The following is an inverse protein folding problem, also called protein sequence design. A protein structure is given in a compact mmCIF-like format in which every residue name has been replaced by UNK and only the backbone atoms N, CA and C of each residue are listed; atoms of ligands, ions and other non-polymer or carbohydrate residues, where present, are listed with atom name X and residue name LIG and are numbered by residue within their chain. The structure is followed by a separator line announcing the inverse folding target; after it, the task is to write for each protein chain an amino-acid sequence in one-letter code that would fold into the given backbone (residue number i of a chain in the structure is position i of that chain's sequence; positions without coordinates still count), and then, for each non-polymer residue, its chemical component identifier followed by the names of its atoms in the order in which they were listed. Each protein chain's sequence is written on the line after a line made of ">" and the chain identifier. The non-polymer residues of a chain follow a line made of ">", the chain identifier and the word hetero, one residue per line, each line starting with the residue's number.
data_IF_876273731353
#
_entry.id   IF_876273731353
#
_cell.length_a   1.000
_cell.length_b   1.000
_cell.length_c   1.000
_cell.angle_alpha   90.00
_cell.angle_beta   90.00
_cell.angle_gamma   90.00
#
_symmetry.space_group_name_H-M   'P 1'
#
loop_
_entity.id
_entity.type
_entity.pdbx_description
1 polymer ?
#
# COMPACT_ATOMS: atom_id res chain seq x y z
N UNK A 1 -35.76 3.52 17.85
CA UNK A 1 -35.08 3.55 19.25
C UNK A 1 -33.94 5.22 18.89
N UNK A 2 -33.58 5.69 19.96
CA UNK A 2 -32.69 6.43 19.71
C UNK A 2 -31.56 6.22 19.40
N UNK A 3 -30.28 6.63 18.86
CA UNK A 3 -29.09 6.28 18.77
C UNK A 3 -27.76 6.01 19.88
N UNK A 4 -28.27 6.78 21.08
CA UNK A 4 -27.67 7.05 22.25
C UNK A 4 -28.08 5.37 23.27
N UNK A 5 -29.31 4.78 23.08
CA UNK A 5 -29.67 3.47 23.25
C UNK A 5 -29.05 2.25 23.05
N UNK A 6 -28.64 2.64 21.59
CA UNK A 6 -27.50 1.31 21.22
C UNK A 6 -25.75 1.68 21.52
N UNK A 7 -25.70 2.29 22.45
CA UNK A 7 -24.18 2.87 22.44
C UNK A 7 -23.40 3.78 21.18
N UNK A 8 -24.46 4.09 20.34
CA UNK A 8 -23.89 5.12 19.06
C UNK A 8 -24.10 6.45 19.55
N UNK A 9 -22.15 6.89 19.40
CA UNK A 9 -22.15 8.49 19.70
C UNK A 9 -22.18 9.22 18.45
N UNK A 10 -22.24 9.24 17.15
CA UNK A 10 -22.45 9.17 16.32
C UNK A 10 -22.42 8.52 15.00
N UNK A 11 -23.42 9.06 13.88
CA UNK A 11 -23.79 8.30 12.35
C UNK A 11 -23.50 8.99 11.60
N UNK A 12 -22.59 9.54 10.71
CA UNK A 12 -22.10 9.85 9.63
C UNK A 12 -22.12 9.02 8.44
N UNK A 13 -23.45 9.87 7.61
CA UNK A 13 -23.73 9.28 6.03
C UNK A 13 -22.16 9.67 5.44
N UNK A 14 -22.25 8.75 4.82
CA UNK A 14 -20.76 8.51 3.68
C UNK A 14 -21.43 8.42 2.50
N UNK A 15 -21.41 9.50 1.33
CA UNK A 15 -21.94 9.44 0.24
C UNK A 15 -20.29 10.39 -0.22
N UNK A 16 -19.92 9.56 -1.39
CA UNK A 16 -18.40 9.65 -2.35
C UNK A 16 -18.82 10.45 -3.77
N UNK A 17 -18.28 12.32 -4.41
CA UNK A 17 -18.45 11.93 -5.17
C UNK A 17 -17.68 12.06 -6.18
N UNK A 18 -17.31 11.93 -7.94
CA UNK A 18 -15.99 12.08 -8.62
C UNK A 18 -16.46 14.21 -9.10
N UNK A 19 -15.10 14.39 -9.52
CA UNK A 19 -15.18 15.80 -10.01
C UNK A 19 -13.55 15.60 -10.14
N UNK A 20 -13.38 17.07 -10.50
CA UNK A 20 -12.14 17.58 -10.69
C UNK A 20 -11.64 19.00 -9.67
N UNK A 21 -10.20 19.01 -9.56
CA UNK A 21 -9.46 19.76 -8.87
C UNK A 21 -8.98 20.48 -9.72
N UNK A 22 -8.70 21.76 -9.71
CA UNK A 22 -7.72 22.43 -10.91
C UNK A 22 -6.93 23.27 -9.60
N UNK A 23 -5.82 22.77 -10.56
CA UNK A 23 -4.03 22.91 -9.52
C UNK A 23 -3.34 24.52 -9.83
N UNK A 24 -2.27 24.70 -9.29
CA UNK A 24 -1.91 25.86 -9.41
C UNK A 24 -1.73 26.48 -10.46
N UNK A 25 -1.43 25.73 -11.30
CA UNK A 25 -0.81 25.45 -12.93
C UNK A 25 -2.06 25.83 -13.88
N UNK A 26 -3.59 26.05 -13.50
CA UNK A 26 -5.05 26.36 -14.03
C UNK A 26 -5.24 25.05 -15.14
N UNK A 27 -4.45 23.72 -14.37
CA UNK A 27 -4.88 22.56 -15.36
C UNK A 27 -5.69 21.53 -14.68
N UNK A 28 -6.28 20.37 -14.71
CA UNK A 28 -6.83 19.45 -14.01
C UNK A 28 -5.63 18.86 -13.19
N UNK A 29 -5.63 18.38 -11.99
CA UNK A 29 -5.12 17.51 -11.12
C UNK A 29 -5.48 16.09 -11.82
N UNK A 30 -4.25 15.83 -12.37
CA UNK A 30 -4.40 14.64 -12.45
C UNK A 30 -3.51 13.37 -11.86
N UNK A 31 -4.15 12.09 -11.37
CA UNK A 31 -3.29 11.02 -10.83
C UNK A 31 -3.26 10.17 -12.09
N UNK A 32 -2.40 9.34 -11.40
CA UNK A 32 -1.86 8.15 -12.69
C UNK A 32 -3.18 7.22 -12.69
N UNK A 33 -4.15 7.44 -13.09
CA UNK A 33 -5.78 6.02 -12.41
C UNK A 33 -6.24 6.12 -11.84
N UNK A 34 -5.97 7.38 -11.13
CA UNK A 34 -7.30 7.22 -9.84
C UNK A 34 -7.83 8.70 -9.88
N UNK A 35 -9.27 8.69 -9.70
CA UNK A 35 -10.29 9.89 -9.95
C UNK A 35 -10.18 10.66 -8.20
N UNK A 36 -10.34 12.01 -8.68
CA UNK A 36 -10.51 13.23 -7.82
C UNK A 36 -12.36 12.73 -7.25
N UNK A 37 -12.04 12.37 -5.63
CA UNK A 37 -12.81 12.45 -5.07
C UNK A 37 -13.07 13.18 -4.10
N UNK A 38 -14.38 13.76 -4.60
CA UNK A 38 -14.79 14.54 -2.79
C UNK A 38 -15.16 13.85 -1.60
N UNK A 39 -15.09 13.97 -0.45
CA UNK A 39 -15.48 13.33 0.78
C UNK A 39 -15.85 14.55 1.70
N UNK A 40 -17.10 13.93 2.02
CA UNK A 40 -17.63 14.92 3.61
C UNK A 40 -16.95 13.98 4.67
N UNK A 41 -16.10 15.65 5.18
CA UNK A 41 -15.45 15.76 6.69
C UNK A 41 -16.27 15.99 7.76
N UNK A 42 -16.74 15.02 8.84
CA UNK A 42 -17.33 15.57 9.82
C UNK A 42 -16.17 15.83 11.04
N UNK A 43 -16.98 16.12 12.12
CA UNK A 43 -16.26 16.53 13.46
C UNK A 43 -16.20 15.18 13.87
N UNK A 44 -14.43 15.24 14.09
CA UNK A 44 -14.22 14.30 15.37
C UNK A 44 -13.73 12.94 14.21
N UNK A 45 -13.57 12.69 13.13
CA UNK A 45 -13.25 12.15 11.48
C UNK A 45 -12.28 11.00 12.51
N UNK A 46 -12.21 9.35 12.73
CA UNK A 46 -10.84 8.72 13.19
C UNK A 46 -10.35 8.41 12.39
N UNK A 47 -9.02 8.68 12.38
CA UNK A 47 -7.67 8.25 11.36
C UNK A 47 -7.59 9.38 10.46
N UNK A 48 -8.02 10.33 10.67
CA UNK A 48 -7.98 11.40 9.91
C UNK A 48 -6.61 12.64 11.17
N UNK A 49 -5.70 12.63 10.63
CA UNK A 49 -5.08 13.94 11.54
C UNK A 49 -4.89 15.51 10.86
N UNK A 50 -5.09 16.31 11.28
CA UNK A 50 -5.07 17.76 10.61
C UNK A 50 -3.79 18.18 10.75
N UNK A 51 -2.95 18.68 9.79
CA UNK A 51 -1.48 19.01 9.10
C UNK A 51 -1.58 20.10 10.18
N UNK A 52 -2.19 20.97 8.85
CA UNK A 52 -2.37 22.53 9.15
C UNK A 52 -3.83 22.88 8.34
N UNK A 53 -4.22 24.51 9.27
CA UNK A 53 -5.68 24.91 8.84
C UNK A 53 -6.80 24.50 10.03
N UNK A 54 -7.87 24.29 8.85
CA UNK A 54 -9.27 23.62 10.02
C UNK A 54 -10.05 23.40 8.63
N UNK A 55 -11.22 22.51 9.52
CA UNK A 55 -12.04 21.60 8.41
C UNK A 55 -13.07 23.33 8.09
N UNK A 56 -13.49 22.36 6.56
CA UNK A 56 -14.47 23.01 5.53
C UNK A 56 -15.51 23.55 6.00
N UNK A 57 -16.42 24.60 5.74
CA UNK A 57 -17.64 25.11 5.94
C UNK A 57 -17.96 25.60 4.91
N UNK A 58 -19.37 24.97 4.64
CA UNK A 58 -19.81 25.82 3.07
C UNK A 58 -19.34 24.77 2.06
N UNK A 59 -20.02 25.84 1.22
CA UNK A 59 -20.08 25.15 -0.41
C UNK A 59 -18.48 26.21 -0.79
N UNK A 60 -18.12 27.30 -0.23
CA UNK A 60 -16.82 27.89 -0.81
C UNK A 60 -15.28 27.19 -0.07
N UNK A 61 -15.25 26.50 0.76
CA UNK A 61 -14.23 25.67 1.05
C UNK A 61 -13.77 24.63 1.14
N UNK A 62 -12.62 24.05 0.53
CA UNK A 62 -12.02 22.99 1.00
C UNK A 62 -10.82 22.56 1.58
N UNK A 63 -10.80 21.34 1.63
CA UNK A 63 -9.69 20.76 2.45
C UNK A 63 -8.60 19.97 1.54
N UNK A 64 -7.39 19.84 1.52
CA UNK A 64 -6.74 18.49 0.56
C UNK A 64 -6.23 17.77 1.19
N UNK A 65 -5.74 16.12 1.03
CA UNK A 65 -5.02 15.58 1.71
C UNK A 65 -3.57 15.48 1.09
N UNK A 66 -2.80 15.19 2.06
CA UNK A 66 -1.77 15.70 1.79
C UNK A 66 -0.73 15.75 0.52
N UNK A 67 -0.89 14.18 -0.19
CA UNK A 67 -0.81 14.09 -1.64
C UNK A 67 -1.34 14.89 -2.52
N UNK A 68 -2.55 15.17 -2.42
CA UNK A 68 -3.44 15.91 -3.14
C UNK A 68 -3.03 17.79 -3.31
N UNK A 69 -2.71 18.11 -1.82
CA UNK A 69 -2.14 19.78 -1.99
C UNK A 69 -0.51 19.28 -2.57
N UNK A 70 0.21 18.21 -2.22
CA UNK A 70 1.74 18.33 -3.29
C UNK A 70 1.15 18.39 -4.24
N UNK A 71 0.18 17.29 -5.02
CA UNK A 71 0.35 17.46 -6.58
C UNK A 71 -0.18 18.35 -7.28
N UNK A 72 -1.25 19.25 -6.61
CA UNK A 72 -2.18 20.20 -6.87
C UNK A 72 -1.33 21.49 -7.04
N UNK A 73 0.38 21.73 -6.37
CA UNK A 73 0.85 22.71 -6.11
C UNK A 73 0.35 23.88 -5.74
N UNK A 74 -1.34 23.95 -5.07
CA UNK A 74 -1.59 24.53 -4.25
C UNK A 74 -1.36 24.47 -2.51
N UNK A 75 -1.91 25.52 -2.20
CA UNK A 75 -1.60 26.13 -0.55
C UNK A 75 -2.59 25.97 0.51
N UNK A 76 -2.34 26.38 1.71
CA UNK A 76 -3.19 27.00 1.94
C UNK A 76 -3.75 28.31 2.13
N UNK A 77 -4.45 28.55 2.20
CA UNK A 77 -5.20 30.22 1.39
C UNK A 77 -5.36 30.55 0.02
N UNK A 78 -4.54 29.60 -0.50
CA UNK A 78 -5.31 29.59 -2.56
C UNK A 78 -6.59 29.53 -2.79
N UNK A 79 -6.78 30.53 -3.56
CA UNK A 79 -8.35 29.96 -4.63
C UNK A 79 -8.26 28.77 -5.31
N UNK A 80 -9.11 28.50 -6.00
CA UNK A 80 -9.22 27.39 -6.99
C UNK A 80 -10.41 27.44 -7.53
N UNK A 81 -10.41 26.22 -8.55
CA UNK A 81 -11.61 25.62 -8.60
C UNK A 81 -11.86 24.30 -8.55
N UNK A 82 -13.03 23.82 -8.33
CA UNK A 82 -13.61 22.11 -8.38
C UNK A 82 -14.56 22.29 -9.21
N UNK A 83 -14.89 21.29 -10.17
CA UNK A 83 -15.75 20.84 -11.12
C UNK A 83 -16.66 19.58 -10.42
N UNK A 84 -17.84 19.63 -10.17
CA UNK A 84 -18.81 18.48 -9.62
C UNK A 84 -20.01 18.45 -10.37
N UNK A 85 -20.26 17.31 -10.87
CA UNK A 85 -21.16 17.30 -11.61
C UNK A 85 -21.08 18.51 -12.90
N UNK A 86 -20.41 18.79 -13.11
CA UNK A 86 -20.14 19.60 -14.69
C UNK A 86 -20.02 21.45 -14.37
N UNK A 87 -20.62 21.27 -13.08
CA UNK A 87 -20.41 22.42 -12.64
C UNK A 87 -19.08 23.03 -11.86
N UNK A 88 -18.61 24.16 -12.77
CA UNK A 88 -17.19 25.19 -11.99
C UNK A 88 -17.80 25.60 -10.46
N UNK A 89 -16.95 25.53 -9.06
CA UNK A 89 -16.93 26.82 -8.45
C UNK A 89 -16.05 27.33 -7.88
N UNK A 90 -15.70 28.10 -7.76
CA UNK A 90 -14.70 28.78 -7.10
C UNK A 90 -14.88 28.48 -5.35
N UNK A 91 -13.66 27.87 -4.98
CA UNK A 91 -13.27 27.38 -3.32
C UNK A 91 -11.62 27.87 -3.32
N UNK A 92 -12.28 28.17 -1.82
CA UNK A 92 -10.32 28.11 -0.78
C UNK A 92 -10.47 27.20 -0.04
N UNK A 93 -9.03 26.99 -0.82
CA UNK A 93 -7.79 25.56 0.60
C UNK A 93 -7.69 26.24 1.94
N UNK A 94 -8.61 25.70 2.98
CA UNK A 94 -8.99 26.24 3.79
C UNK A 94 -7.77 25.11 4.97
N UNK A 95 -7.68 24.41 4.51
CA UNK A 95 -6.54 23.02 5.52
C UNK A 95 -5.92 21.26 4.92
N UNK A 96 -5.24 21.07 5.29
CA UNK A 96 -4.50 20.26 5.20
C UNK A 96 -4.48 19.27 5.79
N UNK A 97 -5.21 17.89 5.57
CA UNK A 97 -5.24 16.92 6.54
C UNK A 97 -4.51 15.30 5.54
N UNK A 98 -3.99 14.19 6.63
CA UNK A 98 -4.01 13.28 6.04
C UNK A 98 -4.57 12.10 7.02
N UNK A 99 -5.00 10.98 5.88
CA UNK A 99 -5.28 9.45 6.16
C UNK A 99 -4.57 9.09 6.88
N UNK A 100 -4.35 7.86 7.83
CA UNK A 100 -3.71 7.24 8.11
C UNK A 100 -3.98 5.75 7.92
N UNK A 101 -4.79 5.90 6.37
CA UNK A 101 -4.60 4.80 5.81
C UNK A 101 -4.39 5.13 4.09
N UNK A 102 -3.31 5.54 3.76
CA UNK A 102 -2.88 5.85 2.14
C UNK A 102 -4.05 5.55 1.28
N UNK A 103 -4.98 6.23 0.85
CA UNK A 103 -6.09 6.41 -0.40
C UNK A 103 -4.73 6.26 -2.09
N UNK A 104 -3.94 5.27 -1.90
CA UNK A 104 -2.96 5.64 -2.72
C UNK A 104 -3.58 6.01 -3.68
N UNK A 105 -2.66 7.16 -4.58
CA UNK A 105 -3.43 7.52 -6.28
C UNK A 105 -4.39 8.45 -6.13
N UNK A 106 -5.14 8.33 -5.59
CA UNK A 106 -6.31 9.22 -5.52
C UNK A 106 -6.33 10.93 -4.92
N UNK A 107 -6.69 11.88 -5.42
CA UNK A 107 -6.85 13.26 -5.21
C UNK A 107 -8.00 13.42 -4.31
N UNK A 108 -7.58 13.47 -3.20
CA UNK A 108 -8.74 13.03 -2.29
C UNK A 108 -9.45 15.00 -1.67
N UNK A 109 -10.43 15.01 -1.98
CA UNK A 109 -10.81 16.71 -1.44
C UNK A 109 -11.35 16.59 -0.55
N UNK A 110 -11.30 17.36 0.52
CA UNK A 110 -12.64 17.01 1.81
C UNK A 110 -13.40 18.66 1.90
N UNK A 111 -14.61 18.30 1.98
CA UNK A 111 -15.57 19.13 2.19
C UNK A 111 -16.51 18.78 3.05
N UNK A 112 -17.41 19.90 3.11
CA UNK A 112 -18.43 20.43 3.80
C UNK A 112 -19.57 19.52 3.77
N UNK A 113 -20.09 18.43 4.81
CA UNK A 113 -21.24 17.74 4.58
C UNK A 113 -22.31 18.30 3.98
N UNK A 114 -22.97 19.71 4.91
CA UNK A 114 -23.76 20.10 4.69
C UNK A 114 -24.02 20.58 2.99
N UNK A 115 -22.67 20.93 2.01
CA UNK A 115 -22.93 21.17 0.79
C UNK A 115 -22.66 19.66 -0.27
N UNK A 116 -22.08 18.81 0.18
CA UNK A 116 -22.01 17.79 -0.27
C UNK A 116 -22.74 16.37 -0.57
N UNK A 117 -23.89 16.41 0.92
CA UNK A 117 -24.49 15.28 0.82
C UNK A 117 -25.82 15.59 0.20
N UNK A 118 -26.81 16.86 -0.44
CA UNK A 118 -27.51 17.12 -1.15
C UNK A 118 -27.30 16.57 -2.44
N UNK A 119 -26.07 17.13 -3.28
CA UNK A 119 -25.62 16.81 -4.21
C UNK A 119 -25.16 15.25 -4.44
N UNK A 120 -24.69 14.64 -3.31
CA UNK A 120 -24.05 13.24 -3.75
C UNK A 120 -25.45 12.24 -3.23
N UNK A 121 -26.29 12.57 -3.08
CA UNK A 121 -27.58 11.46 -2.30
C UNK A 121 -28.49 12.82 -2.21
N UNK A 122 -29.15 13.20 -3.39
CA UNK A 122 -30.61 13.65 -3.26
C UNK A 122 -31.68 13.03 -2.63
N UNK A 123 -31.85 11.94 -2.66
CA UNK A 123 -32.68 11.02 -2.21
C UNK A 123 -32.70 10.81 -0.93
N UNK A 124 -31.59 11.03 -0.19
CA UNK A 124 -31.40 11.04 1.15
C UNK A 124 -30.76 9.32 1.43
N UNK A 125 -30.65 8.82 0.68
CA UNK A 125 -29.66 7.12 0.43
C UNK A 125 -28.58 7.54 0.19
N UNK A 126 -27.62 6.37 1.10
CA UNK A 126 -26.40 6.66 1.14
C UNK A 126 -25.50 4.99 1.26
N UNK A 127 -25.14 4.92 0.32
CA UNK A 127 -24.04 3.44 0.49
C UNK A 127 -23.83 2.71 1.71
N UNK A 128 -22.66 3.94 2.14
CA UNK A 128 -22.24 3.52 3.30
C UNK A 128 -22.78 4.60 5.02
N UNK A 129 -23.09 3.90 6.26
CA UNK A 129 -22.69 5.17 7.31
C UNK A 129 -21.71 4.70 8.19
N UNK A 130 -20.98 5.25 8.26
CA UNK A 130 -19.62 5.29 9.13
C UNK A 130 -20.79 5.53 11.04
N UNK A 131 -20.40 4.43 11.66
CA UNK A 131 -20.16 4.90 13.02
C UNK A 131 -19.64 4.67 13.85
N UNK A 132 -19.68 6.32 15.18
CA UNK A 132 -18.96 6.24 16.10
C UNK A 132 -19.17 5.64 17.14
N UNK A 133 -18.85 4.93 18.17
CA UNK A 133 -18.95 4.07 19.03
C UNK A 133 -18.29 4.63 20.09
N UNK A 134 -19.79 4.95 20.91
CA UNK A 134 -19.55 5.58 22.47
C UNK A 134 -18.10 5.33 23.43
N UNK A 135 -17.71 6.35 24.21
CA UNK A 135 -16.78 5.58 25.05
C UNK A 135 -17.47 4.69 26.27
N UNK A 136 -16.46 3.56 26.55
CA UNK A 136 -17.11 2.72 27.61
C UNK A 136 -18.19 1.27 26.87
N UNK A 137 -18.64 1.61 25.71
CA UNK A 137 -19.27 0.21 24.54
C UNK A 137 -18.26 -0.04 23.99
N UNK A 138 -18.76 -1.44 24.24
CA UNK A 138 -17.89 -2.97 23.12
C UNK A 138 -18.91 -2.40 21.60
N UNK A 139 -17.17 -2.28 20.82
CA UNK A 139 -17.88 -2.62 19.28
C UNK A 139 -18.88 -3.45 18.73
N UNK A 140 -18.65 -4.78 19.39
CA UNK A 140 -19.34 -5.61 19.42
C UNK A 140 -20.29 -6.11 19.49
N UNK A 141 -21.12 -5.48 20.73
CA UNK A 141 -21.93 -5.00 21.13
C UNK A 141 -23.42 -4.23 20.42
N UNK A 142 -22.76 -3.16 19.92
CA UNK A 142 -22.92 -1.97 19.63
C UNK A 142 -23.22 -2.35 17.70
N UNK A 143 -22.44 -3.34 17.28
CA UNK A 143 -22.71 -3.82 16.12
C UNK A 143 -23.70 -5.11 16.12
N UNK A 144 -24.04 -6.44 17.07
CA UNK A 144 -25.02 -6.99 17.43
C UNK A 144 -26.19 -5.90 17.63
N UNK A 145 -26.46 -4.93 18.09
CA UNK A 145 -27.66 -4.34 18.65
C UNK A 145 -28.47 -3.62 17.18
N UNK A 146 -26.76 -2.93 16.30
CA UNK A 146 -27.45 -2.40 14.97
C UNK A 146 -27.78 -3.14 14.05
N UNK A 147 -27.02 -4.44 14.29
CA UNK A 147 -27.91 -5.46 12.93
C UNK A 147 -29.07 -6.05 13.38
N UNK A 148 -29.48 -5.90 14.14
CA UNK A 148 -31.04 -6.14 15.00
C UNK A 148 -31.87 -5.10 14.32
N UNK A 149 -31.58 -3.96 13.91
CA UNK A 149 -32.93 -2.74 13.10
C UNK A 149 -32.38 -2.23 12.10
N UNK A 150 -31.16 -2.69 11.37
CA UNK A 150 -30.60 -2.32 9.96
C UNK A 150 -31.95 -3.09 8.67
N UNK A 151 -32.21 -2.60 8.04
CA UNK A 151 -33.54 -2.92 6.64
C UNK A 151 -32.77 -4.12 6.06
N UNK A 152 -33.40 -5.24 5.53
CA UNK A 152 -32.93 -6.26 4.85
C UNK A 152 -32.02 -5.80 3.43
N UNK A 153 -30.70 -6.43 3.38
CA UNK A 153 -29.42 -6.17 2.59
C UNK A 153 -28.56 -5.65 2.82
N UNK A 154 -28.82 -5.01 3.98
CA UNK A 154 -28.02 -4.41 4.97
C UNK A 154 -26.65 -5.20 5.89
N UNK A 155 -25.79 -4.22 5.60
CA UNK A 155 -24.81 -5.40 6.83
C UNK A 155 -23.98 -4.74 7.49
N UNK A 156 -23.36 -4.80 8.88
CA UNK A 156 -22.89 -4.08 9.86
C UNK A 156 -21.41 -5.15 10.15
N UNK A 157 -20.44 -3.84 9.57
CA UNK A 157 -19.10 -4.46 9.97
C UNK A 157 -17.73 -3.83 10.20
N UNK A 158 -17.48 -4.46 11.22
CA UNK A 158 -16.56 -3.07 12.04
C UNK A 158 -15.23 -2.98 11.10
N UNK A 159 -14.61 -1.76 11.24
CA UNK A 159 -13.30 -1.15 10.41
C UNK A 159 -12.29 -2.43 10.50
N UNK A 160 -12.02 -2.86 11.47
CA UNK A 160 -11.12 -4.68 11.08
C UNK A 160 -11.71 -5.18 10.36
N UNK A 161 -12.98 -5.49 10.33
CA UNK A 161 -13.17 -6.48 8.90
C UNK A 161 -13.18 -6.02 7.42
N UNK A 162 -13.79 -4.61 7.36
CA UNK A 162 -13.72 -3.67 6.48
C UNK A 162 -11.91 -4.01 5.77
N UNK A 163 -11.51 -3.84 6.90
CA UNK A 163 -10.22 -3.47 5.83
C UNK A 163 -9.12 -5.04 6.00
N UNK A 164 -9.53 -5.88 6.49
CA UNK A 164 -9.28 -7.42 6.22
C UNK A 164 -10.39 -7.86 4.92
N UNK A 165 -11.30 -7.75 4.81
CA UNK A 165 -12.15 -8.04 3.39
C UNK A 165 -11.05 -7.27 2.44
N UNK A 166 -11.13 -6.09 2.26
CA UNK A 166 -10.04 -5.50 1.55
C UNK A 166 -8.83 -5.99 1.13
N UNK A 167 -8.19 -6.14 2.62
CA UNK A 167 -6.77 -6.84 1.96
C UNK A 167 -6.94 -8.01 1.65
N UNK A 168 -7.81 -8.59 2.05
CA UNK A 168 -7.81 -10.09 1.04
C UNK A 168 -8.32 -9.92 -0.19
N UNK A 169 -9.14 -9.17 -0.66
CA UNK A 169 -9.28 -8.71 -2.15
C UNK A 169 -8.12 -8.59 -3.28
N UNK A 170 -7.18 -7.67 -2.19
CA UNK A 170 -6.37 -7.09 -3.19
C UNK A 170 -5.19 -8.34 -3.33
N UNK A 171 -5.35 -9.38 -2.19
CA UNK A 171 -4.30 -11.07 -2.15
C UNK A 171 -4.82 -11.82 -3.01
N UNK A 172 -6.07 -11.54 -3.37
CA UNK A 172 -6.75 -12.60 -4.30
C UNK A 172 -6.26 -12.00 -5.73
N UNK A 173 -6.43 -10.96 -5.67
CA UNK A 173 -5.94 -10.31 -7.19
C UNK A 173 -4.72 -9.98 -7.35
N UNK A 174 -3.67 -10.21 -6.26
CA UNK A 174 -1.99 -9.91 -6.58
C UNK A 174 -1.99 -11.25 -6.48
N UNK A 175 -2.91 -12.74 -6.30
CA UNK A 175 -2.03 -14.09 -5.90
C UNK A 175 -1.90 -14.69 -7.46
N UNK A 176 -2.74 -14.16 -8.64
CA UNK A 176 -1.77 -15.05 -9.49
C UNK A 176 -0.50 -14.18 -10.00
N UNK A 177 -0.06 -13.19 -9.39
CA UNK A 177 1.07 -12.60 -10.02
C UNK A 177 2.26 -13.17 -9.28
N UNK A 178 1.80 -13.41 -7.83
CA UNK A 178 2.70 -13.98 -6.95
C UNK A 178 2.97 -15.48 -7.32
N UNK A 179 2.00 -16.40 -7.61
CA UNK A 179 2.56 -17.52 -8.28
C UNK A 179 3.49 -17.74 -9.62
N UNK A 180 2.79 -16.54 -10.48
CA UNK A 180 3.37 -16.17 -11.81
C UNK A 180 4.70 -15.98 -11.43
N UNK A 181 5.60 -14.90 -10.52
CA UNK A 181 6.65 -14.34 -10.19
C UNK A 181 7.36 -15.97 -9.49
N UNK A 182 6.38 -16.60 -8.81
CA UNK A 182 7.28 -17.88 -8.09
C UNK A 182 7.68 -18.60 -8.46
N UNK A 183 7.21 -19.13 -9.80
CA UNK A 183 7.58 -19.76 -11.27
C UNK A 183 8.61 -19.63 -12.00
N UNK A 184 8.58 -18.32 -12.13
CA UNK A 184 9.62 -17.96 -12.54
C UNK A 184 10.96 -18.20 -11.86
N UNK A 185 10.94 -17.50 -10.33
CA UNK A 185 12.37 -17.93 -9.58
C UNK A 185 12.68 -19.47 -9.77
N UNK A 186 11.55 -20.25 -9.65
CA UNK A 186 12.41 -21.86 -9.95
C UNK A 186 13.02 -21.94 -11.14
N UNK A 187 12.47 -21.80 -12.03
CA UNK A 187 13.07 -21.85 -13.78
C UNK A 187 14.03 -21.70 -13.58
N UNK A 188 14.37 -19.86 -12.83
CA UNK A 188 15.74 -19.16 -13.02
C UNK A 188 16.91 -20.04 -11.90
N UNK A 189 16.20 -20.34 -10.84
CA UNK A 189 16.78 -21.55 -9.84
C UNK A 189 17.18 -22.79 -10.51
N UNK A 190 16.72 -22.92 -11.26
CA UNK A 190 17.33 -24.11 -11.95
C UNK A 190 18.40 -24.31 -13.04
N UNK A 191 18.02 -23.13 -14.10
CA UNK A 191 18.54 -22.79 -14.78
C UNK A 191 20.48 -21.92 -14.29
N UNK A 192 20.10 -21.70 -13.53
CA UNK A 192 21.75 -21.31 -12.56
C UNK A 192 21.98 -21.99 -12.21
N UNK A 193 21.17 -23.17 -11.26
CA UNK A 193 22.00 -24.27 -11.01
C UNK A 193 22.45 -25.36 -12.03
N UNK A 194 22.14 -25.20 -12.90
CA UNK A 194 22.40 -26.36 -13.95
C UNK A 194 23.76 -25.56 -14.69
N UNK A 195 24.00 -24.04 -14.57
CA UNK A 195 24.94 -23.80 -14.94
C UNK A 195 25.79 -23.90 -14.25
N UNK A 196 25.50 -23.72 -12.77
CA UNK A 196 26.86 -23.50 -11.74
C UNK A 196 27.28 -25.07 -11.77
N UNK A 197 26.65 -25.98 -11.92
CA UNK A 197 27.09 -27.62 -11.98
C UNK A 197 27.76 -27.58 -12.80
N UNK A 198 27.50 -27.00 -14.35
CA UNK A 198 28.69 -26.70 -15.17
C UNK A 198 30.04 -26.62 -15.32
N UNK A 199 29.82 -25.68 -14.61
CA UNK A 199 31.37 -24.41 -14.02
C UNK A 199 31.87 -25.00 -13.35
N UNK A 200 31.39 -25.85 -12.36
CA UNK A 200 32.17 -26.74 -11.25
C UNK A 200 32.40 -27.81 -11.92
N UNK A 201 31.89 -28.50 -12.72
CA UNK A 201 32.19 -30.13 -13.28
C UNK A 201 33.52 -29.50 -14.11
N UNK A 202 33.50 -28.51 -15.16
CA UNK A 202 35.00 -28.33 -15.70
C UNK A 202 36.04 -27.86 -14.74
N UNK A 203 35.91 -26.80 -13.81
CA UNK A 203 36.67 -26.43 -13.11
C UNK A 203 37.74 -27.67 -12.42
N UNK A 204 36.66 -28.39 -11.65
CA UNK A 204 37.06 -29.46 -11.34
C UNK A 204 37.98 -30.53 -12.11
N UNK A 205 37.52 -31.05 -13.54
CA UNK A 205 38.07 -31.62 -14.52
C UNK A 205 39.72 -30.50 -14.97
N UNK A 206 39.60 -29.56 -15.10
CA UNK A 206 40.68 -28.54 -15.00
C UNK A 206 42.00 -28.87 -13.83
N UNK A 207 41.31 -29.34 -12.76
CA UNK A 207 42.47 -29.45 -11.55
C UNK A 207 42.61 -30.88 -11.52
N UNK A 208 42.05 -32.20 -12.20
CA UNK A 208 42.47 -33.49 -12.11
C UNK A 208 43.90 -33.65 -12.04
N UNK A 209 44.90 -33.52 -12.17
CA UNK A 209 45.93 -33.17 -12.24
C UNK A 209 46.91 -32.88 -10.84
N UNK A 210 46.45 -31.56 -10.56
CA UNK A 210 47.02 -31.27 -9.29
C UNK A 210 46.28 -32.10 -7.96
N UNK A 211 45.22 -32.82 -8.09
CA UNK A 211 44.25 -33.26 -7.31
C UNK A 211 45.09 -34.68 -7.09
N UNK A 212 45.65 -35.54 -8.98
CA UNK A 212 46.17 -36.81 -8.59
C UNK A 212 47.82 -36.37 -7.66
N UNK A 213 48.34 -35.36 -8.06
CA UNK A 213 49.63 -34.94 -7.57
C UNK A 213 49.40 -34.44 -6.15
N UNK A 214 48.47 -34.25 -5.32
CA UNK A 214 48.66 -34.05 -3.67
C UNK A 214 47.92 -34.94 -3.02
N UNK A 215 47.16 -36.20 -4.06
CA UNK A 215 47.27 -37.81 -3.50
C UNK A 215 48.50 -38.39 -3.51
N UNK A 216 49.16 -38.39 -4.48
CA UNK A 216 50.80 -38.78 -4.01
C UNK A 216 51.57 -38.36 -3.36
N UNK A 217 51.37 -37.24 -2.84
CA UNK A 217 52.30 -37.05 -1.73
C UNK A 217 51.12 -37.13 -0.52
N UNK A 218 50.35 -37.87 -0.62
CA UNK A 218 49.88 -38.03 0.73
C UNK A 218 48.44 -37.82 1.58
N UNK A 219 47.82 -37.04 0.56
CA UNK A 219 46.73 -36.25 1.15
C UNK A 219 45.34 -37.21 0.43
N UNK A 220 44.38 -37.38 2.06
CA UNK A 220 43.79 -37.92 1.90
C UNK A 220 42.56 -37.59 1.06
N UNK A 221 41.28 -38.36 0.62
CA UNK A 221 40.23 -37.70 -0.25
C UNK A 221 38.97 -36.90 0.44
N UNK A 222 39.38 -37.07 1.55
CA UNK A 222 37.98 -36.13 2.41
C UNK A 222 38.95 -34.60 1.98
N UNK A 223 40.63 -34.34 2.36
CA UNK A 223 40.99 -33.32 2.18
C UNK A 223 40.89 -32.57 0.90
N UNK A 224 40.87 -33.08 -0.33
CA UNK A 224 40.75 -32.60 -1.42
C UNK A 224 38.97 -32.32 -1.86
N UNK A 225 38.13 -33.19 -1.30
CA UNK A 225 36.74 -32.97 -1.22
C UNK A 225 36.30 -31.63 -0.32
N UNK A 226 37.20 -31.40 0.36
CA UNK A 226 37.25 -30.45 1.67
C UNK A 226 37.58 -29.16 1.11
N UNK A 227 38.25 -29.19 0.41
CA UNK A 227 38.80 -28.01 -0.64
C UNK A 227 37.74 -27.25 -1.63
N UNK A 228 37.56 -28.71 -2.46
CA UNK A 228 36.00 -27.79 -3.29
C UNK A 228 35.04 -27.48 -2.61
N UNK A 229 34.78 -28.37 -1.48
CA UNK A 229 33.42 -28.05 -0.81
C UNK A 229 33.57 -26.59 0.26
N UNK A 230 34.64 -26.28 0.16
CA UNK A 230 34.94 -24.79 0.81
C UNK A 230 34.79 -23.93 -0.12
N UNK A 231 35.27 -23.83 -1.57
CA UNK A 231 35.31 -23.23 -2.29
C UNK A 231 33.90 -22.93 -2.69
N UNK A 232 33.26 -23.96 -3.01
CA UNK A 232 31.55 -23.57 -3.11
C UNK A 232 30.91 -22.89 -1.98
N UNK A 233 31.01 -23.63 -0.94
CA UNK A 233 30.58 -22.46 0.09
C UNK A 233 30.86 -21.04 0.16
N UNK A 234 32.27 -20.63 0.13
CA UNK A 234 32.69 -18.90 -0.41
C UNK A 234 32.11 -18.35 -1.48
N UNK A 235 32.01 -19.10 -2.58
CA UNK A 235 31.52 -18.57 -4.02
C UNK A 235 29.81 -18.45 -3.14
N UNK A 236 29.53 -19.74 -3.19
CA UNK A 236 27.90 -19.40 -2.89
C UNK A 236 27.46 -17.99 -1.72
N UNK A 237 28.37 -17.75 -0.59
CA UNK A 237 28.49 -16.63 -0.03
C UNK A 237 28.17 -15.72 -0.39
N UNK A 238 29.29 -15.61 -0.63
CA UNK A 238 29.71 -14.13 -1.72
C UNK A 238 28.49 -13.86 -2.85
N UNK A 239 28.04 -14.76 -3.76
CA UNK A 239 26.60 -14.52 -4.68
C UNK A 239 25.85 -14.83 -4.35
N UNK A 240 25.06 -14.91 -3.16
CA UNK A 240 23.56 -14.78 -2.02
C UNK A 240 23.84 -13.42 -1.77
N UNK A 241 25.06 -12.85 -1.08
CA UNK A 241 25.37 -11.36 -0.26
C UNK A 241 25.12 -10.28 -1.64
N UNK A 242 25.89 -10.78 -3.06
CA UNK A 242 25.75 -9.69 -3.99
C UNK A 242 24.53 -9.70 -4.39
N UNK A 243 23.65 -11.11 -4.57
CA UNK A 243 22.18 -11.38 -5.43
C UNK A 243 21.53 -10.21 -3.92
N UNK A 244 21.49 -10.94 -3.16
CA UNK A 244 20.54 -9.90 -2.08
C UNK A 244 20.71 -8.26 -2.32
N UNK A 245 21.98 -8.23 -1.99
CA UNK A 245 22.09 -7.05 -2.31
C UNK A 245 21.71 -5.56 -3.45
N UNK A 246 22.22 -6.51 -4.73
CA UNK A 246 21.36 -6.17 -5.86
C UNK A 246 19.79 -5.96 -6.28
N UNK A 247 19.02 -6.88 -5.32
CA UNK A 247 17.56 -6.85 -5.10
C UNK A 247 17.62 -5.64 -4.48
N UNK A 248 18.05 -5.72 -3.19
CA UNK A 248 17.63 -4.38 -2.43
C UNK A 248 17.44 -2.73 -3.35
N UNK A 249 18.92 -2.86 -4.25
CA UNK A 249 19.13 -2.11 -4.75
C UNK A 249 17.87 -1.59 -5.33
N UNK A 250 17.63 -2.87 -6.18
CA UNK A 250 16.61 -2.69 -7.57
C UNK A 250 14.93 -2.06 -6.62
N UNK A 251 14.90 -2.57 -5.66
CA UNK A 251 13.84 -2.45 -4.87
C UNK A 251 13.62 -0.63 -4.20
N UNK A 252 15.13 -0.33 -4.20
CA UNK A 252 15.13 1.14 -3.83
C UNK A 252 15.06 2.09 -5.05
N UNK A 253 15.45 1.63 -5.83
CA UNK A 253 15.73 2.30 -7.04
C UNK A 253 13.90 2.61 -7.79
N UNK A 254 13.46 1.21 -7.63
CA UNK A 254 12.37 0.95 -7.87
C UNK A 254 10.97 2.25 -7.53
N UNK A 255 11.08 1.60 -6.28
CA UNK A 255 10.32 3.00 -5.15
C UNK A 255 10.83 4.69 -5.38
N UNK A 256 12.21 5.02 -5.17
CA UNK A 256 12.31 5.91 -5.53
C UNK A 256 11.99 6.66 -6.85
N UNK A 257 11.31 5.35 -8.45
CA UNK A 257 10.93 5.78 -9.12
C UNK A 257 9.62 6.05 -8.89
N UNK A 258 8.85 5.34 -8.64
CA UNK A 258 7.16 5.30 -8.32
C UNK A 258 7.03 6.40 -7.35
N UNK A 259 7.87 6.77 -6.51
CA UNK A 259 7.60 7.86 -5.53
C UNK A 259 7.64 9.28 -6.49
N UNK A 260 8.70 9.16 -7.61
CA UNK A 260 8.82 10.27 -8.18
C UNK A 260 7.69 10.50 -9.07
N UNK A 261 7.03 9.44 -9.95
CA UNK A 261 5.93 9.40 -10.43
C UNK A 261 4.55 9.33 -9.47
N UNK A 262 4.18 9.26 -8.62
CA UNK A 262 3.55 10.01 -7.40
C UNK A 262 2.40 8.75 -7.24
N UNK A 263 3.46 7.73 -7.76
CA UNK A 263 2.66 6.26 -7.26
C UNK A 263 3.70 5.80 -5.70
N UNK A 264 3.20 6.35 -4.60
CA UNK A 264 4.40 5.62 -3.37
C UNK A 264 3.84 3.99 -3.17
N UNK A 265 4.64 3.11 -3.24
CA UNK A 265 4.95 1.85 -2.53
C UNK A 265 4.23 2.17 -0.86
N UNK A 266 3.01 1.28 -0.95
CA UNK A 266 2.52 0.74 0.58
C UNK A 266 3.85 0.97 1.92
N UNK A 267 3.86 2.11 2.47
CA UNK A 267 5.02 1.65 3.62
C UNK A 267 4.83 0.51 4.53
N UNK A 268 6.04 -0.27 3.89
CA UNK A 268 6.06 -1.32 4.62
C UNK A 268 6.83 -2.95 4.11
N UNK A 269 7.12 -2.43 2.76
CA UNK A 269 8.19 -3.70 2.54
C UNK A 269 9.48 -3.39 2.35
N UNK A 270 9.63 -3.26 3.40
CA UNK A 270 11.08 -3.22 4.08
C UNK A 270 11.36 -4.41 3.58
N UNK A 271 12.53 -4.79 3.66
CA UNK A 271 13.31 -5.94 3.48
C UNK A 271 13.41 -6.71 5.69
N UNK A 272 12.29 -7.78 5.49
CA UNK A 272 12.56 -8.39 6.65
C UNK A 272 13.48 -9.40 6.91
N UNK A 273 14.27 -9.42 7.78
CA UNK A 273 15.04 -10.36 8.24
C UNK A 273 14.81 -11.44 8.09
N UNK A 274 13.34 -12.12 7.90
CA UNK A 274 12.96 -13.22 7.94
C UNK A 274 13.52 -13.11 6.06
N UNK A 275 13.55 -12.56 5.06
CA UNK A 275 13.49 -12.55 3.71
C UNK A 275 14.78 -12.66 3.46
N UNK A 276 15.46 -11.97 4.27
CA UNK A 276 16.78 -12.46 4.29
C UNK A 276 17.68 -13.71 4.75
N UNK A 277 17.12 -14.04 6.13
CA UNK A 277 17.32 -15.54 5.88
C UNK A 277 16.80 -16.47 5.41
N UNK A 278 15.79 -16.57 4.93
CA UNK A 278 14.88 -17.59 3.20
C UNK A 278 16.23 -17.00 2.25
N UNK A 279 16.67 -15.75 1.90
CA UNK A 279 17.54 -15.77 0.46
C UNK A 279 18.77 -16.62 0.83
N UNK A 280 19.64 -16.38 1.98
CA UNK A 280 20.25 -17.01 2.37
C UNK A 280 20.48 -18.20 2.69
N UNK A 281 19.38 -19.10 3.24
CA UNK A 281 19.38 -20.46 3.57
C UNK A 281 18.51 -21.71 2.16
N UNK A 282 18.21 -20.66 1.18
CA UNK A 282 18.17 -21.34 -0.26
C UNK A 282 19.42 -21.64 -0.89
N UNK A 283 20.27 -20.89 -0.44
CA UNK A 283 21.88 -20.98 -1.41
C UNK A 283 23.08 -21.51 -0.61
N UNK A 284 22.66 -22.09 0.50
CA UNK A 284 23.67 -22.94 1.02
C UNK A 284 23.29 -24.27 1.01
#
# INVERSE_FOLDING_TARGET
>A
RRSSDLGVEAAKPNAQMTGVLVGSNDAPVTTTGAPTLFVPLYDNEKGLTWVQGHKPQGAGEITLESGALKNSGLKVGDKTHIVVQGSPTEVTVVGEFHYESSMASATVVGVDPSWLMPIAAPDGKVTTIAVDVAQGSSVYTVKSEITKVIPDGAQVQTRAEVIKEQNKAIEEQLGFIQVFLLVFVVVAMFVGSFIIMNSFAMSVRQRVKEFALLRAVGASPASVFGVVFLQAVVIGVVGSALGVAAGAGLLAGLSALLDAAGMPLLEGTGLSGTIIAISLAVWL
#
